data_IF_384214409907
#
_entry.id   IF_384214409907
#
_cell.length_a   1.000
_cell.length_b   1.000
_cell.length_c   1.000
_cell.angle_alpha   90.00
_cell.angle_beta   90.00
_cell.angle_gamma   90.00
#
_symmetry.space_group_name_H-M   'P 1'
#
loop_
_entity.id
_entity.type
_entity.pdbx_description
1 polymer ?
#
# COMPACT_ATOMS: atom_id res chain seq x y z
N UNK A 1 -40.43 -31.97 -11.88
CA UNK A 1 -39.43 -31.99 -13.29
C UNK A 1 -38.67 -31.37 -12.84
N UNK A 2 -37.22 -30.92 -13.08
CA UNK A 2 -36.27 -30.96 -12.71
C UNK A 2 -35.48 -29.58 -12.91
N UNK A 3 -35.24 -28.42 -11.46
CA UNK A 3 -34.74 -27.42 -11.68
C UNK A 3 -32.95 -28.22 -11.66
N UNK A 4 -32.64 -27.23 -12.82
CA UNK A 4 -30.86 -27.39 -12.95
C UNK A 4 -30.72 -25.91 -13.62
N UNK A 5 -30.27 -25.04 -12.59
CA UNK A 5 -29.59 -24.14 -13.24
C UNK A 5 -28.40 -24.11 -13.12
N UNK A 6 -27.76 -24.07 -14.19
CA UNK A 6 -26.22 -24.57 -15.09
C UNK A 6 -25.37 -23.71 -13.71
N UNK A 7 -24.67 -23.79 -13.43
CA UNK A 7 -23.44 -23.42 -13.34
C UNK A 7 -22.72 -22.84 -14.11
N UNK A 8 -22.10 -21.68 -14.21
CA UNK A 8 -21.23 -21.21 -15.01
C UNK A 8 -20.03 -21.35 -14.00
N UNK A 9 -19.35 -22.28 -14.57
CA UNK A 9 -18.01 -21.90 -14.42
C UNK A 9 -16.68 -20.80 -14.73
N UNK A 10 -17.04 -19.67 -14.66
CA UNK A 10 -15.74 -18.90 -14.87
C UNK A 10 -14.73 -19.59 -14.14
N UNK A 11 -13.70 -20.34 -14.93
CA UNK A 11 -12.71 -20.43 -14.31
C UNK A 11 -11.53 -19.25 -13.55
N UNK A 12 -11.75 -19.33 -12.54
CA UNK A 12 -11.16 -18.57 -11.67
C UNK A 12 -9.40 -18.58 -11.69
N UNK A 13 -9.19 -17.48 -12.76
CA UNK A 13 -7.49 -17.51 -13.10
C UNK A 13 -7.02 -17.62 -11.43
N UNK A 14 -6.79 -17.92 -11.07
CA UNK A 14 -5.86 -17.57 -9.83
C UNK A 14 -4.28 -17.03 -10.03
N UNK A 15 -4.51 -15.71 -9.94
CA UNK A 15 -3.05 -14.93 -9.56
C UNK A 15 -2.36 -15.44 -8.42
N UNK A 16 -1.73 -16.34 -8.48
CA UNK A 16 -0.44 -16.22 -7.47
C UNK A 16 0.48 -15.25 -6.71
N UNK A 17 0.66 -14.89 -5.26
CA UNK A 17 1.36 -14.26 -5.04
C UNK A 17 2.59 -15.11 -4.84
N UNK A 18 3.64 -14.76 -6.00
CA UNK A 18 4.85 -15.22 -5.47
C UNK A 18 6.19 -14.08 -5.25
N UNK A 19 6.63 -14.04 -3.95
CA UNK A 19 7.86 -13.07 -3.33
C UNK A 19 8.85 -13.97 -2.99
N UNK A 20 9.96 -13.10 -3.25
CA UNK A 20 11.28 -13.68 -2.41
C UNK A 20 11.72 -12.82 -0.85
N UNK A 21 11.66 -13.74 -0.10
CA UNK A 21 12.36 -12.87 1.35
C UNK A 21 13.78 -12.44 1.09
N UNK A 22 14.15 -11.67 1.42
CA UNK A 22 15.31 -10.81 1.93
C UNK A 22 15.07 -10.43 3.49
N UNK A 23 16.85 -11.12 4.03
CA UNK A 23 17.01 -10.73 5.30
C UNK A 23 16.94 -9.29 5.82
N UNK A 24 16.69 -9.19 7.09
CA UNK A 24 16.86 -7.56 7.66
C UNK A 24 17.80 -6.71 7.48
N UNK A 25 17.56 -5.48 6.33
CA UNK A 25 18.47 -4.76 5.74
C UNK A 25 18.62 -3.81 6.45
N UNK A 26 19.87 -3.28 6.65
CA UNK A 26 20.29 -1.78 7.44
C UNK A 26 20.30 -0.58 6.26
N UNK A 27 19.91 0.49 6.66
CA UNK A 27 20.34 1.46 5.86
C UNK A 27 20.56 2.96 6.77
N UNK A 28 21.33 3.70 5.75
CA UNK A 28 21.33 5.66 6.34
C UNK A 28 19.50 5.93 6.73
N UNK A 29 19.56 6.57 7.49
CA UNK A 29 18.22 6.87 8.05
C UNK A 29 17.71 8.13 7.75
N UNK A 30 16.67 8.15 6.58
CA UNK A 30 16.46 9.47 5.80
C UNK A 30 15.57 10.43 6.74
N UNK A 31 15.34 10.52 7.90
CA UNK A 31 15.34 11.42 8.32
C UNK A 31 16.20 12.32 9.27
N UNK A 32 16.36 11.62 10.13
CA UNK A 32 18.09 12.24 10.85
C UNK A 32 19.04 12.37 10.53
N UNK A 33 19.38 11.53 8.99
CA UNK A 33 20.89 11.35 8.70
C UNK A 33 21.62 11.38 9.19
N UNK A 34 21.58 10.36 10.54
CA UNK A 34 23.61 9.60 10.56
C UNK A 34 23.73 9.11 10.01
N UNK A 35 25.04 9.42 11.02
CA UNK A 35 26.27 8.56 9.80
C UNK A 35 26.13 7.04 9.61
N UNK A 36 25.55 6.49 10.86
CA UNK A 36 25.03 5.14 11.04
C UNK A 36 24.13 4.58 10.27
N UNK A 37 24.16 3.17 10.00
CA UNK A 37 23.29 2.21 9.55
C UNK A 37 22.17 2.14 10.61
N UNK A 38 20.84 3.07 11.07
CA UNK A 38 20.42 2.97 11.92
C UNK A 38 18.79 2.55 11.71
N UNK A 39 18.51 2.56 10.18
CA UNK A 39 17.23 2.32 9.80
C UNK A 39 17.45 0.82 9.45
N UNK A 40 16.37 0.12 10.04
CA UNK A 40 16.39 -1.38 9.88
C UNK A 40 15.00 -1.78 9.42
N UNK A 41 15.08 -2.83 8.22
CA UNK A 41 14.02 -3.04 7.35
C UNK A 41 13.90 -4.52 6.73
N UNK A 42 12.80 -5.03 7.05
CA UNK A 42 12.75 -6.70 6.21
C UNK A 42 12.20 -6.12 5.04
N UNK A 43 12.52 -6.48 4.09
CA UNK A 43 12.26 -7.09 2.73
C UNK A 43 11.87 -7.97 2.10
N UNK A 44 10.68 -8.21 1.13
CA UNK A 44 10.74 -8.78 -0.11
C UNK A 44 10.78 -7.95 -1.49
N UNK A 45 10.99 -9.46 -2.33
CA UNK A 45 10.80 -8.62 -3.74
C UNK A 45 9.17 -10.00 -4.10
N UNK A 46 8.05 -8.82 -4.46
CA UNK A 46 7.59 -9.34 -4.86
C UNK A 46 7.11 -9.74 -7.25
N UNK A 47 7.75 -10.58 -7.55
CA UNK A 47 7.07 -11.08 -8.58
C UNK A 47 5.66 -11.06 -9.15
N UNK A 48 5.10 -11.68 -8.03
CA UNK A 48 3.81 -11.36 -8.70
C UNK A 48 3.16 -10.91 -7.06
N UNK A 49 2.09 -10.39 -7.29
CA UNK A 49 0.95 -10.11 -6.09
C UNK A 49 -0.14 -9.45 -6.00
N UNK A 50 -1.31 -10.39 -5.73
CA UNK A 50 -2.56 -10.32 -5.17
C UNK A 50 -2.83 -8.99 -5.07
N UNK A 51 -4.38 -8.47 -4.72
CA UNK A 51 -4.52 -7.39 -4.36
C UNK A 51 -4.92 -7.72 -3.00
N UNK A 52 -5.88 -8.94 -2.53
CA UNK A 52 -5.39 -9.11 -1.21
C UNK A 52 -4.84 -9.52 -0.61
N UNK A 53 -3.76 -9.92 -1.02
CA UNK A 53 -2.47 -9.97 -0.47
C UNK A 53 -2.08 -8.81 -0.43
N UNK A 54 -1.68 -7.75 -1.27
CA UNK A 54 -0.72 -6.55 -0.87
C UNK A 54 -1.97 -5.91 0.11
N UNK A 55 -3.42 -5.63 0.17
CA UNK A 55 -3.99 -5.31 1.36
C UNK A 55 -3.83 -5.19 2.79
N UNK A 56 -3.68 -6.97 2.94
CA UNK A 56 -3.31 -7.95 4.20
C UNK A 56 -1.73 -6.94 4.56
N UNK A 57 -0.51 -7.52 3.79
CA UNK A 57 0.41 -6.65 3.77
C UNK A 57 0.44 -5.04 4.45
N UNK A 58 -0.07 -4.42 3.54
CA UNK A 58 -0.04 -2.91 3.96
C UNK A 58 -1.17 -2.89 5.46
N UNK A 59 -2.39 -3.60 5.84
CA UNK A 59 -2.67 -3.90 7.14
C UNK A 59 -2.53 -4.00 8.11
N UNK A 60 -0.78 -5.23 7.59
CA UNK A 60 0.33 -5.00 8.85
C UNK A 60 1.37 -4.23 8.99
N UNK A 61 1.69 -3.08 8.18
CA UNK A 61 2.83 -1.96 8.25
C UNK A 61 3.54 -1.98 7.23
N UNK A 62 3.15 -3.45 6.51
CA UNK A 62 4.32 -3.51 5.18
C UNK A 62 4.03 -1.61 4.31
N UNK A 63 5.22 -1.71 3.59
CA UNK A 63 5.47 -0.37 2.07
C UNK A 63 6.00 -1.13 1.36
N UNK A 64 5.59 -0.55 0.01
CA UNK A 64 5.85 -0.54 -1.07
C UNK A 64 6.46 0.23 -2.09
N UNK A 65 7.72 0.34 -2.78
CA UNK A 65 8.13 0.79 -3.61
C UNK A 65 8.90 0.19 -5.27
N UNK A 66 7.83 -0.20 -6.21
CA UNK A 66 7.70 -0.73 -7.43
C UNK A 66 7.40 -2.16 -7.08
N UNK A 67 8.42 -3.39 -7.09
CA UNK A 67 8.52 -4.54 -7.11
C UNK A 67 8.96 -5.09 -5.34
N UNK A 68 9.73 -3.96 -4.66
CA UNK A 68 10.11 -3.91 -3.16
C UNK A 68 8.77 -3.86 -2.27
N UNK A 69 9.01 -4.77 -1.38
CA UNK A 69 7.85 -4.55 -0.32
C UNK A 69 8.82 -4.78 1.02
N UNK A 70 8.36 -3.57 1.66
CA UNK A 70 9.07 -3.39 3.37
C UNK A 70 8.34 -3.24 4.36
N UNK A 71 9.14 -3.79 5.71
CA UNK A 71 8.62 -3.26 6.77
C UNK A 71 9.73 -2.37 7.99
N UNK A 72 9.44 -1.54 8.19
CA UNK A 72 10.29 -1.25 8.94
C UNK A 72 10.51 -1.61 10.79
N UNK A 73 11.90 -2.18 10.83
CA UNK A 73 11.69 -2.88 12.47
C UNK A 73 11.49 -1.31 13.29
N UNK A 74 10.72 -0.81 13.64
CA UNK A 74 10.67 0.59 14.55
C UNK A 74 10.85 0.10 15.66
N UNK A 75 11.26 -1.02 16.78
CA UNK A 75 11.62 -1.31 17.96
C UNK A 75 13.49 -0.80 17.91
N UNK A 76 13.69 -1.31 16.98
CA UNK A 76 15.25 -1.14 16.35
C UNK A 76 15.73 -0.15 15.74
N UNK A 77 14.97 1.03 14.61
CA UNK A 77 15.24 1.96 13.90
C UNK A 77 15.24 3.40 14.32
N UNK A 78 16.32 4.19 14.74
CA UNK A 78 16.39 5.14 15.39
C UNK A 78 15.26 6.48 15.04
N UNK A 79 14.28 6.14 14.19
CA UNK A 79 13.38 7.50 14.01
C UNK A 79 12.08 6.51 13.36
N UNK A 80 11.28 6.36 14.55
CA UNK A 80 10.01 5.33 13.79
C UNK A 80 9.39 5.93 12.91
N UNK A 81 8.92 5.00 11.75
CA UNK A 81 7.80 5.40 10.65
C UNK A 81 6.47 5.12 10.95
N UNK A 82 6.15 6.09 11.54
CA UNK A 82 4.54 5.92 11.47
C UNK A 82 3.69 5.81 10.59
N UNK A 83 2.85 4.82 9.75
CA UNK A 83 2.17 5.19 8.72
C UNK A 83 0.66 5.62 8.40
N UNK A 84 0.34 6.79 7.98
CA UNK A 84 -0.85 7.53 8.03
C UNK A 84 -1.81 6.89 6.75
N UNK A 85 -2.33 6.13 7.11
CA UNK A 85 -3.48 5.86 6.29
C UNK A 85 -4.80 5.99 5.92
N UNK A 86 -5.24 6.28 5.33
CA UNK A 86 -6.56 6.60 5.40
C UNK A 86 -7.44 5.44 4.25
N UNK A 87 -8.92 4.67 5.30
CA UNK A 87 -9.23 3.94 4.32
C UNK A 87 -10.41 4.66 3.48
N UNK A 88 -10.40 4.76 2.50
CA UNK A 88 -10.83 5.00 1.58
C UNK A 88 -12.78 4.83 1.17
N UNK A 89 -12.32 3.66 1.58
CA UNK A 89 -14.30 2.98 1.96
C UNK A 89 -15.07 3.51 2.97
N UNK A 90 -14.36 3.74 3.98
CA UNK A 90 -14.97 4.43 5.62
C UNK A 90 -14.76 5.97 5.13
N UNK A 91 -13.76 6.55 4.24
CA UNK A 91 -13.80 7.69 4.23
C UNK A 91 -14.99 8.48 3.95
N UNK A 92 -15.46 9.73 4.67
CA UNK A 92 -16.52 10.69 4.44
C UNK A 92 -15.91 12.02 4.38
N UNK A 93 -16.14 12.89 2.92
CA UNK A 93 -15.57 14.08 3.17
C UNK A 93 -16.56 15.09 3.95
N UNK A 94 -15.83 16.12 4.91
CA UNK A 94 -16.32 17.09 5.65
C UNK A 94 -16.72 18.22 4.96
N UNK A 95 -17.38 19.04 4.69
CA UNK A 95 -18.20 20.31 4.52
C UNK A 95 -17.12 21.25 3.45
N UNK A 96 -15.61 21.67 4.66
CA UNK A 96 -14.60 22.22 4.43
C UNK A 96 -13.65 21.44 2.87
N UNK A 97 -13.71 20.38 2.87
CA UNK A 97 -13.01 19.34 1.80
C UNK A 97 -13.67 18.99 0.36
N UNK A 98 -14.96 18.85 0.77
CA UNK A 98 -15.75 19.28 -0.51
C UNK A 98 -16.03 20.51 -1.14
N UNK A 99 -15.97 21.50 0.46
CA UNK A 99 -15.87 23.15 -0.47
C UNK A 99 -14.30 23.32 -1.52
N UNK A 100 -13.06 22.88 -0.77
CA UNK A 100 -11.76 22.94 -1.26
C UNK A 100 -12.13 21.94 -2.65
N UNK A 101 -12.69 20.99 -2.78
CA UNK A 101 -12.89 20.18 -3.89
C UNK A 101 -13.15 20.64 -5.17
N UNK A 102 -14.39 21.33 -4.69
CA UNK A 102 -15.41 22.16 -5.74
C UNK A 102 -14.43 23.51 -6.19
N UNK A 103 -13.66 24.07 -5.62
CA UNK A 103 -12.80 25.05 -6.18
C UNK A 103 -11.63 24.62 -7.25
N UNK A 104 -11.04 23.34 -6.73
CA UNK A 104 -10.04 23.13 -7.56
C UNK A 104 -10.26 22.63 -8.78
N UNK A 105 -11.35 22.10 -8.79
CA UNK A 105 -12.64 21.09 -10.23
C UNK A 105 -12.33 22.45 -10.64
N UNK A 106 -12.49 23.76 -10.43
CA UNK A 106 -12.95 25.19 -11.41
C UNK A 106 -11.51 25.69 -11.64
N UNK A 107 -10.75 25.24 -10.76
CA UNK A 107 -9.26 26.08 -11.33
C UNK A 107 -8.57 24.97 -12.47
N UNK A 108 -8.90 23.53 -12.32
CA UNK A 108 -8.12 22.40 -13.34
C UNK A 108 -9.34 22.78 -14.58
N UNK A 109 -10.35 23.06 -14.70
CA UNK A 109 -11.08 23.32 -15.82
C UNK A 109 -10.81 24.48 -16.47
N UNK A 110 -10.53 25.27 -16.08
CA UNK A 110 -9.57 26.78 -16.59
C UNK A 110 -8.48 26.46 -17.25
N UNK A 111 -7.36 25.55 -16.69
CA UNK A 111 -6.22 25.23 -17.17
C UNK A 111 -6.14 24.25 -18.63
N UNK A 112 -6.86 24.01 -18.68
CA UNK A 112 -7.45 22.85 -19.75
C UNK A 112 -8.33 23.73 -20.86
N UNK A 113 -9.02 24.54 -21.44
CA UNK A 113 -9.55 25.17 -22.30
C UNK A 113 -8.88 26.78 -22.47
#
# INVERSE_FOLDING_TARGET
MAGASLGESSGDMKYETVIIDHEGQRSNCGYCKSSSDSAISHGLSALSMTVEDYQELIDRGWRRSGKYVYKPNMENTCCPQYTIRLKADEFVASKEQVRVRKKMKRYSLHFIV
#
